data_IF_923385589487
#
_entry.id   IF_923385589487
#
_cell.length_a   1.000
_cell.length_b   1.000
_cell.length_c   1.000
_cell.angle_alpha   90.00
_cell.angle_beta   90.00
_cell.angle_gamma   90.00
#
_symmetry.space_group_name_H-M   'P 1'
#
loop_
_entity.id
_entity.type
_entity.pdbx_description
1 polymer ?
#
# COMPACT_ATOMS: atom_id res chain seq x y z
N UNK A 1 0.07 0.21 -6.66
CA UNK A 1 0.50 -0.84 -6.64
C UNK A 1 1.79 -1.36 -6.96
N UNK A 2 2.19 -2.48 -6.64
CA UNK A 2 3.58 -3.19 -6.85
C UNK A 2 3.83 -4.37 -6.84
N UNK A 3 4.54 -5.17 -8.42
CA UNK A 3 4.80 -6.31 -8.01
C UNK A 3 5.53 -6.53 -7.73
N UNK A 4 5.72 -7.98 -6.89
CA UNK A 4 6.66 -7.82 -5.84
C UNK A 4 7.18 -9.40 -6.75
N UNK A 5 8.53 -9.68 -6.34
CA UNK A 5 9.35 -10.84 -7.30
C UNK A 5 8.98 -12.16 -7.36
N UNK A 6 8.10 -12.40 -6.40
CA UNK A 6 7.26 -13.93 -6.46
C UNK A 6 5.67 -13.79 -7.61
N UNK A 7 5.54 -12.82 -8.24
CA UNK A 7 4.51 -12.69 -9.33
C UNK A 7 3.11 -12.14 -8.88
N UNK A 8 3.08 -12.10 -7.10
CA UNK A 8 1.53 -11.21 -6.50
C UNK A 8 2.13 -10.01 -6.65
N UNK A 9 0.87 -8.88 -5.88
CA UNK A 9 0.82 -7.76 -6.02
C UNK A 9 0.52 -7.17 -4.79
N UNK A 10 1.35 -6.30 -4.36
CA UNK A 10 1.00 -5.28 -3.24
C UNK A 10 0.02 -3.82 -3.72
N UNK A 11 -1.11 -4.08 -3.05
CA UNK A 11 -1.89 -2.89 -3.36
C UNK A 11 -1.96 -2.32 -2.06
N UNK A 12 -2.11 -0.65 -1.93
CA UNK A 12 -2.67 -0.06 -0.79
C UNK A 12 -4.11 0.26 -1.07
N UNK A 13 -4.54 -0.27 -0.42
CA UNK A 13 -6.60 0.01 -0.63
C UNK A 13 -6.66 1.12 0.38
N UNK A 14 -6.34 2.70 0.17
CA UNK A 14 -6.36 3.45 0.52
C UNK A 14 -8.14 3.82 1.34
N UNK A 15 -9.23 3.12 0.71
CA UNK A 15 -10.64 3.29 1.29
C UNK A 15 -10.53 2.76 2.25
N UNK A 16 -10.07 1.64 2.67
CA UNK A 16 -9.28 0.53 3.55
C UNK A 16 -8.72 0.72 5.22
N UNK A 17 -7.56 1.70 4.28
CA UNK A 17 -6.93 1.90 5.16
C UNK A 17 -5.62 0.76 5.36
N UNK A 18 -5.48 -0.14 4.56
CA UNK A 18 -4.69 -1.60 4.77
C UNK A 18 -4.03 -1.72 3.41
N UNK A 19 -3.01 -2.23 3.65
CA UNK A 19 -1.67 -2.94 2.48
C UNK A 19 -2.30 -4.47 2.49
N UNK A 20 -2.77 -4.73 0.62
CA UNK A 20 -2.82 -5.88 0.61
C UNK A 20 -1.64 -7.08 -0.20
N UNK A 21 -1.95 -7.95 -0.49
CA UNK A 21 -1.14 -8.54 -1.49
C UNK A 21 -2.34 -9.45 -2.09
N UNK A 22 -2.14 -9.57 -3.14
CA UNK A 22 -3.17 -10.30 -4.34
C UNK A 22 -1.98 -11.43 -5.09
N UNK A 23 -2.56 -12.72 -5.11
CA UNK A 23 -2.21 -13.20 -6.25
C UNK A 23 -3.33 -12.93 -7.42
N UNK A 24 -2.73 -12.58 -8.25
CA UNK A 24 -3.47 -12.28 -10.02
C UNK A 24 -3.73 -13.42 -10.15
N UNK A 25 -2.88 -14.77 -9.69
CA UNK A 25 -3.32 -16.03 -11.07
C UNK A 25 -4.46 -17.10 -10.74
N UNK A 26 -4.64 -16.79 -8.96
CA UNK A 26 -6.35 -17.00 -8.38
C UNK A 26 -7.17 -16.41 -7.76
N UNK A 27 -6.45 -15.17 -7.34
CA UNK A 27 -7.34 -14.48 -7.33
C UNK A 27 -7.64 -13.93 -5.61
N UNK A 28 -6.44 -15.04 -4.61
CA UNK A 28 -6.40 -14.97 -3.67
C UNK A 28 -5.36 -13.81 -3.13
N UNK A 29 -6.52 -13.17 -2.06
CA UNK A 29 -6.32 -11.88 -1.63
C UNK A 29 -5.85 -12.04 0.14
N UNK A 30 -4.71 -11.61 0.88
CA UNK A 30 -4.47 -11.62 2.04
C UNK A 30 -4.26 -9.61 2.39
N UNK A 31 -4.92 -9.54 3.61
CA UNK A 31 -4.24 -8.06 4.37
C UNK A 31 -2.88 -8.43 5.05
N UNK A 32 -2.01 -7.73 4.54
CA UNK A 32 -0.82 -7.48 5.32
C UNK A 32 -0.54 -6.24 6.91
N UNK A 33 -1.48 -5.60 6.22
CA UNK A 33 -1.05 -4.53 7.02
C UNK A 33 -2.20 -3.76 7.52
N UNK A 34 -2.95 -3.36 8.61
CA UNK A 34 -4.07 -2.83 8.44
C UNK A 34 -4.26 -1.30 9.10
N UNK A 35 -4.83 -0.24 9.70
CA UNK A 35 -4.98 1.19 10.18
C UNK A 35 -3.78 2.52 9.76
N UNK A 36 -3.40 1.76 8.53
CA UNK A 36 -2.17 2.50 7.84
C UNK A 36 -2.52 4.44 7.69
N UNK A 37 -1.73 4.80 7.80
CA UNK A 37 -1.39 6.31 8.00
C UNK A 37 -1.79 6.79 6.36
N UNK A 38 -3.11 6.82 5.76
CA UNK A 38 -2.93 6.86 4.39
C UNK A 38 -4.75 7.20 4.19
N UNK A 39 -4.95 8.09 3.11
CA UNK A 39 -6.42 8.88 3.32
C UNK A 39 -6.35 10.42 3.35
N UNK A 40 -5.12 11.24 3.29
CA UNK A 40 -5.20 12.23 3.52
C UNK A 40 -6.05 13.27 2.25
N UNK A 41 -6.73 14.02 2.83
CA UNK A 41 -7.84 15.09 2.32
C UNK A 41 -7.42 16.03 2.05
N UNK A 42 -6.96 16.76 1.14
CA UNK A 42 -6.70 18.02 0.45
C UNK A 42 -8.10 19.43 0.47
N UNK A 43 -8.11 19.97 1.62
CA UNK A 43 -9.45 20.67 1.62
C UNK A 43 -9.35 21.93 1.04
N UNK A 44 -7.95 22.24 0.83
CA UNK A 44 -7.66 23.91 -0.09
C UNK A 44 -8.10 23.56 -1.72
N UNK A 45 -8.87 22.85 -1.72
CA UNK A 45 -9.11 22.43 -3.28
C UNK A 45 -11.05 22.44 -3.60
N UNK A 46 -11.29 23.37 -5.09
CA UNK A 46 -12.79 23.78 -4.92
C UNK A 46 -13.28 22.57 -4.38
N UNK A 47 -13.19 21.37 -4.84
CA UNK A 47 -13.70 20.50 -3.74
C UNK A 47 -13.04 19.67 -3.41
N UNK A 48 -13.09 18.62 -1.74
CA UNK A 48 -12.08 17.52 -1.78
C UNK A 48 -12.08 16.38 -2.77
N UNK A 49 -9.92 16.75 -2.37
CA UNK A 49 -9.50 15.69 -3.37
C UNK A 49 -8.36 14.79 -2.65
N UNK A 50 -8.44 13.33 -2.82
CA UNK A 50 -7.22 13.11 -2.35
C UNK A 50 -6.00 12.87 -2.37
N UNK A 51 -5.26 12.75 -1.56
CA UNK A 51 -3.60 12.44 -2.24
C UNK A 51 -3.34 11.21 -2.32
N UNK A 52 -1.74 11.64 -3.18
CA UNK A 52 -1.68 9.91 -3.76
C UNK A 52 -1.12 9.17 -2.50
N UNK A 53 -1.58 8.06 -2.68
CA UNK A 53 -0.54 7.16 -1.65
C UNK A 53 0.02 6.01 -3.15
N UNK A 54 1.31 6.12 -2.95
CA UNK A 54 2.39 5.27 -3.51
C UNK A 54 2.99 3.76 -3.04
N UNK A 55 3.21 2.96 -3.85
CA UNK A 55 3.61 1.57 -3.46
C UNK A 55 4.67 1.25 -4.40
N UNK A 56 5.85 1.03 -3.42
CA UNK A 56 6.86 0.12 -4.43
C UNK A 56 7.10 -1.10 -3.57
N UNK A 57 8.05 -2.35 -4.43
CA UNK A 57 8.49 -3.35 -3.96
C UNK A 57 10.01 -3.31 -4.57
N UNK A 58 11.03 -3.61 -3.38
CA UNK A 58 12.84 -4.14 -4.09
C UNK A 58 12.78 -5.79 -4.39
N UNK A 59 13.68 -6.22 -4.73
CA UNK A 59 14.13 -7.40 -4.80
C UNK A 59 14.26 -8.50 -3.89
N UNK A 60 14.34 -7.72 -2.68
CA UNK A 60 13.91 -8.49 -1.31
C UNK A 60 12.57 -9.14 -1.12
N UNK A 61 11.48 -8.23 -1.72
CA UNK A 61 9.89 -8.41 -1.09
C UNK A 61 9.77 -7.10 -0.64
N UNK A 62 10.40 -6.61 0.22
CA UNK A 62 9.97 -5.70 1.20
C UNK A 62 9.41 -4.29 0.23
N UNK A 63 8.38 -3.94 1.12
CA UNK A 63 7.02 -2.92 0.33
C UNK A 63 7.50 -1.71 0.94
N UNK A 64 6.99 -0.71 -0.05
CA UNK A 64 7.53 0.50 0.63
C UNK A 64 6.23 1.40 0.16
N UNK A 65 5.50 2.33 1.05
CA UNK A 65 3.99 2.76 1.17
C UNK A 65 4.21 4.40 1.58
N UNK A 66 4.26 5.27 0.81
CA UNK A 66 4.30 6.58 0.90
C UNK A 66 3.03 6.76 1.45
N UNK A 67 2.47 7.06 3.21
CA UNK A 67 1.66 7.77 3.79
C UNK A 67 1.56 9.00 3.80
N UNK A 68 0.34 9.38 3.10
CA UNK A 68 0.13 10.84 2.90
C UNK A 68 -0.34 11.65 4.42
N UNK A 69 -1.15 11.05 4.89
CA UNK A 69 -1.82 11.14 6.61
C UNK A 69 -1.04 11.84 7.74
N UNK A 70 0.46 11.11 7.41
CA UNK A 70 1.38 11.54 8.53
C UNK A 70 2.53 12.26 8.01
N UNK A 71 3.08 11.85 6.89
CA UNK A 71 4.14 12.52 5.89
C UNK A 71 5.36 11.71 6.24
N UNK A 72 4.88 10.19 6.56
CA UNK A 72 5.75 9.01 6.48
C UNK A 72 5.57 7.99 5.09
N UNK A 73 6.80 7.14 5.42
CA UNK A 73 6.94 6.54 4.70
C UNK A 73 7.52 4.90 6.07
N UNK A 74 6.56 4.25 5.34
CA UNK A 74 6.48 2.84 6.32
C UNK A 74 7.20 1.84 4.73
N UNK A 75 8.04 0.96 5.56
CA UNK A 75 8.60 -0.69 5.26
C UNK A 75 7.93 -1.91 5.76
N UNK A 76 7.66 -2.68 4.70
CA UNK A 76 6.95 -4.05 5.38
C UNK A 76 7.97 -4.77 5.13
N UNK A 77 8.46 -5.78 5.43
CA UNK A 77 9.64 -6.25 5.47
C UNK A 77 8.61 -8.06 5.68
N UNK A 78 9.06 -8.89 4.12
CA UNK A 78 8.94 -10.22 4.73
C UNK A 78 9.60 -11.43 5.37
N UNK A 79 8.53 -12.18 6.70
CA UNK A 79 8.99 -12.38 7.81
C UNK A 79 10.07 -13.60 7.08
N UNK A 80 11.25 -13.71 6.98
CA UNK A 80 11.54 -15.21 7.10
C UNK A 80 11.08 -16.44 7.58
N UNK A 81 10.85 -17.58 6.89
CA UNK A 81 10.34 -18.76 7.30
C UNK A 81 10.38 -19.29 8.36
#
# INVERSE_FOLDING_TARGET
MALLPDGKVAVADVGAKQLVVIDPTTGFRVVVAENLPIDAVFTHAPAPVYLPTGVVADETGAIYLSCDANNSVLKFTPQAP
#
